data_IF_776118930297
#
_entry.id   IF_776118930297
#
_cell.length_a   1.000
_cell.length_b   1.000
_cell.length_c   1.000
_cell.angle_alpha   90.00
_cell.angle_beta   90.00
_cell.angle_gamma   90.00
#
_symmetry.space_group_name_H-M   'P 1'
#
loop_
_entity.id
_entity.type
_entity.pdbx_description
1 polymer ?
#
# COMPACT_ATOMS: atom_id res chain seq x y z
N UNK A 1 12.69 -30.17 15.62
CA UNK A 1 12.09 -28.72 15.05
C UNK A 1 10.54 -28.72 15.61
N UNK A 2 9.91 -28.07 16.90
CA UNK A 2 8.92 -28.15 17.00
C UNK A 2 7.71 -27.24 16.03
N UNK A 3 6.73 -27.38 15.41
CA UNK A 3 6.02 -26.95 14.74
C UNK A 3 5.03 -26.33 15.67
N UNK A 4 5.35 -25.13 15.99
CA UNK A 4 4.49 -24.47 16.68
C UNK A 4 3.24 -24.41 16.06
N UNK A 5 2.04 -24.42 17.03
CA UNK A 5 0.67 -24.37 16.35
C UNK A 5 0.29 -23.22 15.44
N UNK A 6 -0.57 -23.33 14.63
CA UNK A 6 -0.78 -22.70 13.61
C UNK A 6 -1.20 -21.11 14.29
N UNK A 7 -1.96 -21.10 15.37
CA UNK A 7 -2.38 -20.09 16.24
C UNK A 7 -0.73 -18.89 16.67
N UNK A 8 0.21 -19.98 16.82
CA UNK A 8 1.23 -19.24 17.61
C UNK A 8 2.12 -18.42 15.99
N UNK A 9 2.32 -19.31 15.13
CA UNK A 9 2.15 -18.79 14.02
C UNK A 9 2.19 -17.68 13.73
N UNK A 10 0.91 -17.83 13.50
CA UNK A 10 0.19 -16.05 12.92
C UNK A 10 0.38 -15.15 14.25
N UNK A 11 0.15 -15.15 15.42
CA UNK A 11 0.73 -14.53 16.58
C UNK A 11 1.77 -13.80 16.52
N UNK A 12 2.67 -14.68 16.18
CA UNK A 12 4.25 -13.91 16.09
C UNK A 12 4.44 -13.58 14.65
N UNK A 13 4.07 -13.64 13.44
CA UNK A 13 4.26 -12.73 12.51
C UNK A 13 3.12 -11.40 12.34
N UNK A 14 2.25 -11.19 13.34
CA UNK A 14 1.63 -10.27 13.65
C UNK A 14 2.57 -9.28 14.52
N UNK A 15 3.14 -10.18 15.36
CA UNK A 15 4.45 -9.31 16.35
C UNK A 15 5.17 -8.88 15.58
N UNK A 16 5.31 -9.45 14.27
CA UNK A 16 6.62 -8.85 13.39
C UNK A 16 6.44 -7.92 12.73
N UNK A 17 5.40 -7.87 12.32
CA UNK A 17 4.54 -6.50 11.87
C UNK A 17 4.59 -5.33 12.85
N UNK A 18 4.17 -5.24 13.88
CA UNK A 18 4.07 -4.44 14.67
C UNK A 18 5.57 -3.94 15.22
N UNK A 19 6.73 -4.79 15.08
CA UNK A 19 7.92 -4.63 15.07
C UNK A 19 8.38 -3.25 14.34
N UNK A 20 7.69 -3.60 12.86
CA UNK A 20 7.72 -2.54 11.81
C UNK A 20 7.11 -1.57 12.00
N UNK A 21 5.68 -1.70 12.65
CA UNK A 21 4.99 -0.49 12.79
C UNK A 21 5.28 0.46 13.87
N UNK A 22 5.46 0.00 14.99
CA UNK A 22 6.12 0.78 15.73
C UNK A 22 7.07 2.24 15.36
N UNK A 23 8.53 1.65 14.74
CA UNK A 23 9.41 2.58 14.36
C UNK A 23 8.72 3.97 13.54
N UNK A 24 8.34 2.69 12.13
CA UNK A 24 7.26 3.63 10.85
C UNK A 24 6.55 4.65 11.63
N UNK A 25 5.45 4.50 12.40
CA UNK A 25 4.60 5.48 12.82
C UNK A 25 5.13 6.50 13.59
N UNK A 26 6.16 6.59 14.19
CA UNK A 26 6.78 7.09 14.88
C UNK A 26 7.65 7.96 14.45
N UNK A 27 8.81 7.87 13.46
CA UNK A 27 9.64 8.29 12.14
C UNK A 27 8.70 9.13 11.64
N UNK A 28 7.86 8.12 10.82
CA UNK A 28 7.57 8.70 9.15
C UNK A 28 6.12 8.56 9.01
N UNK A 29 5.23 8.17 10.17
CA UNK A 29 3.94 8.14 10.05
C UNK A 29 3.64 7.48 9.19
N UNK A 30 4.15 6.08 8.91
CA UNK A 30 3.72 4.80 7.71
C UNK A 30 3.18 3.55 8.94
N UNK A 31 2.17 3.19 8.06
CA UNK A 31 1.46 1.84 8.31
C UNK A 31 2.16 0.70 7.57
N UNK A 32 2.08 -0.42 7.92
CA UNK A 32 1.92 -1.38 6.89
C UNK A 32 1.34 -2.73 7.25
N UNK A 33 0.33 -3.15 6.62
CA UNK A 33 -0.62 -4.06 7.00
C UNK A 33 -0.57 -4.61 5.60
N UNK A 34 -0.09 -6.36 6.05
CA UNK A 34 -0.03 -7.44 5.02
C UNK A 34 -1.76 -7.84 4.78
N UNK A 35 -2.21 -7.76 3.62
CA UNK A 35 -3.78 -7.98 3.53
C UNK A 35 -3.59 -9.64 2.58
N UNK A 36 -4.43 -10.94 3.97
CA UNK A 36 -5.09 -12.28 3.34
C UNK A 36 -5.71 -11.87 2.56
N UNK A 37 -5.71 -12.39 0.64
CA UNK A 37 -7.10 -11.73 0.08
C UNK A 37 -6.93 -13.56 -0.74
N UNK A 38 -8.20 -13.70 -0.34
CA UNK A 38 -8.83 -14.82 -0.86
C UNK A 38 -9.89 -14.00 -1.90
N UNK A 39 -9.45 -14.82 -3.30
CA UNK A 39 -10.42 -14.67 -4.55
C UNK A 39 -11.32 -15.71 -4.68
N UNK A 40 -12.54 -15.14 -5.35
CA UNK A 40 -13.59 -16.72 -5.77
C UNK A 40 -13.37 -17.52 -6.38
N UNK A 41 -12.07 -17.86 -7.05
CA UNK A 41 -11.71 -18.69 -7.35
C UNK A 41 -10.78 -19.80 -6.31
N UNK A 42 -10.37 -19.28 -5.17
CA UNK A 42 -9.88 -20.29 -4.07
C UNK A 42 -9.29 -19.97 -3.76
N UNK A 43 -8.08 -18.92 -4.90
CA UNK A 43 -6.67 -18.69 -4.69
C UNK A 43 -6.72 -17.44 -3.50
N UNK A 44 -5.74 -17.78 -2.31
CA UNK A 44 -5.41 -16.88 -1.89
C UNK A 44 -3.88 -16.48 -2.33
N UNK A 45 -3.87 -14.98 -1.89
CA UNK A 45 -2.63 -13.94 -1.90
C UNK A 45 -2.18 -13.32 -1.36
N UNK A 46 -1.25 -12.92 -0.55
CA UNK A 46 -0.55 -11.48 0.50
C UNK A 46 0.01 -10.36 -0.02
N UNK A 47 -1.30 -9.22 -0.32
CA UNK A 47 -1.19 -7.89 -0.65
C UNK A 47 -0.63 -7.80 0.66
N UNK A 48 0.16 -6.35 0.33
CA UNK A 48 0.95 -5.08 0.51
C UNK A 48 0.56 -3.76 0.82
N UNK A 49 -0.19 -3.46 1.96
CA UNK A 49 -1.10 -2.09 1.86
C UNK A 49 0.37 -0.72 3.45
N UNK A 50 0.46 0.00 2.91
CA UNK A 50 0.97 0.58 3.06
C UNK A 50 0.57 1.92 3.03
N UNK A 51 0.51 2.66 4.52
CA UNK A 51 -0.24 3.95 4.68
C UNK A 51 0.37 5.01 5.20
N UNK A 52 0.57 6.33 4.52
CA UNK A 52 1.86 7.24 4.89
C UNK A 52 0.17 8.12 5.52
N UNK A 53 0.69 8.25 6.71
CA UNK A 53 -0.34 9.63 7.30
C UNK A 53 0.31 10.80 6.95
N UNK A 54 -0.35 11.49 6.82
CA UNK A 54 -0.18 13.11 6.47
C UNK A 54 0.90 13.64 7.85
N UNK A 55 1.70 14.43 7.86
CA UNK A 55 2.91 14.86 8.89
C UNK A 55 1.35 15.76 9.95
N UNK A 56 2.13 15.99 11.14
CA UNK A 56 1.61 16.87 12.05
C UNK A 56 2.47 17.99 12.19
N UNK A 57 2.25 19.58 11.58
CA UNK A 57 3.02 20.68 11.83
C UNK A 57 3.79 20.59 13.47
N UNK A 58 4.64 20.53 13.53
CA UNK A 58 5.33 20.74 15.13
C UNK A 58 5.55 21.76 15.52
N UNK A 59 5.14 22.93 15.02
CA UNK A 59 4.87 24.76 15.19
C UNK A 59 3.83 25.03 15.57
N UNK A 60 3.96 24.80 16.76
CA UNK A 60 2.30 25.47 17.59
C UNK A 60 1.52 26.75 17.47
N UNK A 61 1.34 27.22 16.15
CA UNK A 61 0.75 28.13 15.78
C UNK A 61 0.22 27.61 14.21
N UNK A 62 -1.10 27.08 14.01
CA UNK A 62 -2.19 27.39 13.17
C UNK A 62 -2.98 26.28 13.37
N UNK A 63 -4.18 26.06 14.00
CA UNK A 63 -5.14 25.12 13.43
C UNK A 63 -5.21 25.01 11.89
N UNK A 64 -4.54 24.81 11.14
CA UNK A 64 -4.57 24.20 9.75
C UNK A 64 -5.57 22.72 10.23
N UNK A 65 -6.89 22.68 9.55
CA UNK A 65 -7.84 21.05 9.79
C UNK A 65 -6.83 20.27 9.31
N UNK A 66 -7.03 18.76 9.90
CA UNK A 66 -6.08 17.32 9.56
C UNK A 66 -6.78 17.23 8.11
N UNK A 67 -7.91 18.06 7.40
CA UNK A 67 -8.21 17.72 6.07
C UNK A 67 -6.80 18.15 5.19
N UNK A 68 -6.27 18.94 5.72
CA UNK A 68 -5.21 19.93 4.70
C UNK A 68 -3.98 19.32 4.43
N UNK A 69 -3.33 18.09 4.73
CA UNK A 69 -2.41 16.95 4.74
C UNK A 69 -2.61 15.59 3.88
N UNK A 70 -2.11 15.81 3.05
CA UNK A 70 -2.63 14.29 1.89
C UNK A 70 -2.02 13.01 2.71
N UNK A 71 -3.14 11.87 2.96
CA UNK A 71 -2.48 10.83 3.16
C UNK A 71 -2.40 9.85 1.96
N UNK A 72 -1.24 9.39 1.91
CA UNK A 72 -1.10 8.54 0.65
C UNK A 72 -1.24 6.66 0.98
N UNK A 73 -1.57 6.19 0.08
CA UNK A 73 -1.78 4.62 0.62
C UNK A 73 -1.38 4.17 -0.59
N UNK A 74 -0.57 3.35 -0.70
CA UNK A 74 0.13 2.51 -1.40
C UNK A 74 0.01 0.84 -1.58
N UNK A 75 -0.72 0.34 -2.54
CA UNK A 75 -1.65 -1.02 -2.82
C UNK A 75 -0.06 -2.04 -3.66
N UNK A 76 0.33 -2.96 -3.06
CA UNK A 76 1.06 -4.35 -3.78
C UNK A 76 -0.11 -4.97 -3.97
N UNK A 77 0.19 -6.62 -4.93
CA UNK A 77 -0.58 -7.32 -5.43
C UNK A 77 -0.22 -7.91 -6.11
N UNK A 78 0.34 -9.28 -6.14
CA UNK A 78 1.07 -10.10 -6.96
C UNK A 78 -0.55 -10.68 -7.10
N UNK A 79 -0.84 -11.18 -8.71
CA UNK A 79 -2.22 -11.56 -8.95
C UNK A 79 -2.34 -12.57 -10.41
N UNK A 80 -2.40 -13.92 -10.08
CA UNK A 80 -1.65 -14.89 -10.96
C UNK A 80 -2.09 -14.48 -12.31
N UNK A 81 -2.79 -14.17 -13.15
CA UNK A 81 -3.36 -13.70 -14.43
C UNK A 81 -3.16 -12.30 -14.96
N UNK A 82 -2.82 -11.45 -13.78
CA UNK A 82 -2.51 -9.95 -13.99
C UNK A 82 -1.21 -9.31 -13.60
N UNK A 83 -0.52 -10.46 -13.21
CA UNK A 83 0.51 -10.46 -12.44
C UNK A 83 0.86 -9.35 -11.59
N UNK A 84 2.04 -8.31 -10.83
CA UNK A 84 2.44 -7.80 -10.19
C UNK A 84 1.76 -6.39 -10.32
N UNK A 85 0.78 -6.05 -9.84
CA UNK A 85 0.19 -4.45 -9.83
C UNK A 85 0.21 -3.73 -8.58
N UNK A 86 0.69 -2.72 -8.66
CA UNK A 86 0.97 -1.70 -7.64
C UNK A 86 0.42 -0.76 -7.96
N UNK A 87 -0.24 0.19 -6.91
CA UNK A 87 -1.83 1.20 -7.11
C UNK A 87 -0.69 2.03 -5.51
N UNK A 88 -0.70 3.21 -6.46
CA UNK A 88 -0.03 4.76 -5.40
C UNK A 88 -1.39 5.55 -5.56
N UNK A 89 -1.62 5.90 -4.40
CA UNK A 89 -2.96 6.60 -3.83
C UNK A 89 -2.37 7.58 -3.13
N UNK A 90 -2.93 9.11 -3.43
CA UNK A 90 -3.09 10.56 -2.50
C UNK A 90 -4.31 11.17 -2.70
N UNK A 91 -4.92 10.78 -1.12
CA UNK A 91 -6.12 11.51 -0.64
C UNK A 91 -5.63 12.49 0.04
N UNK A 92 -6.61 13.61 -0.43
CA UNK A 92 -6.14 15.00 0.23
C UNK A 92 -7.59 15.56 0.36
N UNK A 93 -8.42 15.83 1.99
CA UNK A 93 -9.92 15.72 1.71
C UNK A 93 -10.77 14.53 1.14
N UNK A 94 -11.32 15.18 0.28
CA UNK A 94 -12.13 14.21 -0.36
C UNK A 94 -11.43 13.79 -1.78
N UNK A 95 -10.11 14.77 -2.50
CA UNK A 95 -9.71 14.62 -3.83
C UNK A 95 -8.74 13.50 -3.78
N UNK A 96 -9.26 12.95 -4.77
CA UNK A 96 -8.46 11.77 -5.32
C UNK A 96 -7.56 11.58 -5.93
N UNK A 97 -5.96 11.46 -6.40
CA UNK A 97 -5.14 11.06 -7.33
C UNK A 97 -4.36 9.55 -6.96
N UNK A 98 -4.09 9.36 -7.92
CA UNK A 98 -3.83 7.64 -8.41
C UNK A 98 -3.11 7.84 -9.52
N UNK A 99 -1.96 6.54 -9.25
CA UNK A 99 -1.48 5.83 -10.62
C UNK A 99 -1.11 4.29 -10.49
N UNK A 100 -1.67 3.57 -11.56
CA UNK A 100 -1.58 2.18 -11.36
C UNK A 100 -0.18 2.05 -12.01
N UNK A 101 1.03 1.07 -11.41
CA UNK A 101 1.75 0.59 -12.08
C UNK A 101 1.60 -0.79 -12.63
N UNK A 102 1.97 -1.46 -13.84
CA UNK A 102 1.88 -2.89 -14.00
C UNK A 102 2.94 -3.21 -14.92
N UNK A 103 3.24 -4.43 -15.27
CA UNK A 103 4.22 -5.27 -15.69
C UNK A 103 4.42 -5.60 -17.35
N UNK A 104 2.59 -5.85 -17.86
CA UNK A 104 2.09 -6.07 -19.16
C UNK A 104 1.48 -5.15 -19.60
N UNK A 105 1.81 -5.17 -20.43
CA UNK A 105 1.15 -3.80 -21.49
C UNK A 105 -0.11 -4.52 -21.78
N UNK A 106 -1.20 -5.74 -22.20
CA UNK A 106 -2.13 -5.96 -22.36
C UNK A 106 -3.25 -5.86 -21.32
N UNK A 107 -2.47 -5.93 -20.17
CA UNK A 107 -3.34 -5.46 -18.37
C UNK A 107 -3.15 -4.07 -18.52
N UNK A 108 -2.62 -3.03 -19.22
CA UNK A 108 -3.00 -2.02 -19.14
C UNK A 108 -4.16 -1.66 -20.10
N UNK A 109 -4.30 -2.15 -21.24
CA UNK A 109 -5.76 -1.82 -21.80
C UNK A 109 -7.20 -2.36 -20.52
N UNK A 110 -6.66 -3.72 -19.84
CA UNK A 110 -7.56 -3.87 -19.06
C UNK A 110 -8.31 -3.03 -17.70
N UNK A 111 -6.93 -2.60 -17.23
CA UNK A 111 -7.63 -1.41 -15.94
C UNK A 111 -7.67 -0.41 -16.77
N UNK A 112 -7.17 0.19 -17.61
CA UNK A 112 -7.58 1.37 -18.65
C UNK A 112 -9.44 1.40 -18.55
N UNK A 113 -9.71 0.47 -18.92
CA UNK A 113 -11.27 0.62 -18.76
C UNK A 113 -12.14 0.39 -18.04
N UNK A 114 -11.31 -0.39 -16.76
CA UNK A 114 -12.27 -0.20 -15.80
C UNK A 114 -11.85 1.06 -14.89
N UNK A 115 -10.45 2.19 -15.05
CA UNK A 115 -10.72 3.36 -14.19
C UNK A 115 -12.38 4.04 -14.39
N UNK A 116 -12.72 4.21 -15.49
CA UNK A 116 -14.13 4.82 -14.99
C UNK A 116 -15.06 4.78 -14.30
N UNK A 117 -14.85 2.86 -14.18
CA UNK A 117 -15.88 2.09 -13.36
C UNK A 117 -15.31 2.66 -11.67
N UNK A 118 -14.13 2.85 -11.60
CA UNK A 118 -13.83 2.82 -10.38
C UNK A 118 -13.99 4.24 -9.85
N UNK A 119 -13.74 5.27 -10.71
CA UNK A 119 -14.22 6.89 -10.86
C UNK A 119 -15.28 7.01 -10.14
N UNK A 120 -16.47 6.59 -11.18
CA UNK A 120 -17.86 6.19 -10.74
C UNK A 120 -17.93 5.57 -9.70
N UNK A 121 -17.67 5.05 -8.95
CA UNK A 121 -17.70 4.10 -7.17
C UNK A 121 -17.35 5.25 -6.74
N UNK A 122 -16.34 5.63 -7.00
CA UNK A 122 -15.28 6.67 -6.06
C UNK A 122 -16.15 8.25 -5.76
N UNK A 123 -17.18 8.56 -6.70
CA UNK A 123 -18.22 9.31 -6.72
C UNK A 123 -19.30 9.52 -6.12
N UNK A 124 -19.79 8.54 -6.20
CA UNK A 124 -20.92 7.81 -5.91
C UNK A 124 -20.92 7.86 -4.21
N UNK A 125 -19.44 7.46 -3.16
CA UNK A 125 -19.06 7.31 -2.23
C UNK A 125 -18.39 9.04 -1.42
N UNK A 126 -19.23 10.06 -2.34
CA UNK A 126 -18.79 11.52 -1.83
C UNK A 126 -17.13 11.79 -1.92
N UNK A 127 -16.34 11.23 -3.26
CA UNK A 127 -15.11 11.72 -3.19
C UNK A 127 -14.76 11.89 -5.09
N UNK A 128 -14.11 13.22 -5.04
CA UNK A 128 -13.49 13.93 -6.29
C UNK A 128 -12.44 12.94 -6.88
N UNK A 129 -12.42 12.83 -7.97
CA UNK A 129 -11.09 11.94 -8.54
C UNK A 129 -10.74 13.24 -9.48
N UNK A 130 -9.12 13.66 -9.13
CA UNK A 130 -8.29 14.38 -10.24
C UNK A 130 -7.79 13.69 -11.15
N UNK A 131 -7.28 12.69 -11.24
CA UNK A 131 -6.17 11.69 -11.85
C UNK A 131 -6.29 10.32 -11.53
N UNK A 132 -6.63 9.23 -12.74
CA UNK A 132 -5.97 7.84 -12.25
C UNK A 132 -5.01 7.52 -13.49
N UNK A 133 -3.95 7.55 -13.53
CA UNK A 133 -3.20 6.90 -14.29
C UNK A 133 -2.70 5.45 -14.54
N UNK A 134 -2.35 4.74 -15.90
CA UNK A 134 -1.80 3.32 -15.87
C UNK A 134 -0.51 3.42 -16.32
N UNK A 135 0.44 2.85 -15.90
CA UNK A 135 2.01 2.84 -16.41
C UNK A 135 2.11 1.72 -16.48
N UNK A 136 3.40 0.95 -17.96
CA UNK A 136 4.06 0.10 -18.02
C UNK A 136 5.22 0.02 -17.15
N UNK A 137 5.11 -0.63 -16.18
CA UNK A 137 6.93 -0.55 -15.58
C UNK A 137 7.50 -1.66 -15.41
N UNK A 138 8.99 -1.97 -15.32
CA UNK A 138 9.67 -3.06 -14.83
C UNK A 138 9.33 -3.81 -13.66
N UNK A 139 9.32 -5.01 -13.61
CA UNK A 139 8.94 -5.95 -12.71
C UNK A 139 9.61 -5.44 -11.74
N UNK A 140 11.14 -5.58 -11.34
CA UNK A 140 11.41 -4.94 -10.38
C UNK A 140 11.02 -3.83 -9.38
N UNK A 141 10.74 -2.77 -10.41
CA UNK A 141 9.94 -1.82 -10.17
C UNK A 141 8.51 -1.58 -8.99
N UNK A 142 7.39 -2.36 -10.22
CA UNK A 142 6.63 -3.04 -9.53
C UNK A 142 6.61 -3.84 -8.15
N UNK A 143 7.11 -4.37 -8.33
CA UNK A 143 7.42 -5.63 -7.28
C UNK A 143 8.25 -5.07 -5.95
N UNK A 144 8.63 -3.97 -5.59
CA UNK A 144 9.98 -3.29 -5.13
C UNK A 144 8.65 -3.53 -3.77
N UNK A 145 9.28 -4.16 -2.80
CA UNK A 145 8.27 -4.61 -0.80
C UNK A 145 8.30 -3.18 -0.02
N UNK A 146 6.36 -2.71 -0.17
CA UNK A 146 6.52 -1.63 0.38
C UNK A 146 7.09 -1.68 1.88
N UNK A 147 7.71 -2.79 2.76
CA UNK A 147 8.30 -2.68 4.33
C UNK A 147 9.82 -1.76 3.47
N UNK A 148 10.47 -1.89 2.74
CA UNK A 148 11.90 -1.16 2.08
C UNK A 148 11.04 0.07 2.20
N UNK A 149 10.39 0.46 1.93
CA UNK A 149 9.64 2.26 2.46
C UNK A 149 9.63 2.79 3.73
N UNK A 150 9.87 1.17 4.30
CA UNK A 150 9.51 1.85 6.02
C UNK A 150 10.99 1.70 6.50
N UNK A 151 11.65 1.00 6.02
CA UNK A 151 13.53 0.52 6.70
C UNK A 151 14.30 1.97 6.15
N UNK A 152 14.73 3.04 6.54
CA UNK A 152 15.88 3.57 6.01
C UNK A 152 16.54 3.44 5.89
N UNK A 153 17.46 3.18 4.88
CA UNK A 153 18.46 2.77 4.23
C UNK A 153 19.92 3.61 5.48
N UNK A 154 19.79 3.81 6.30
CA UNK A 154 20.60 4.31 7.22
C UNK A 154 21.32 3.57 7.74
N UNK A 155 22.41 2.89 6.87
CA UNK A 155 23.84 2.13 8.14
C UNK A 155 23.67 0.74 8.53
N UNK A 156 22.62 -0.02 9.54
CA UNK A 156 22.60 -1.05 9.36
C UNK A 156 21.20 -2.09 9.37
N UNK A 157 21.38 -2.60 8.06
CA UNK A 157 20.55 -3.81 7.84
C UNK A 157 21.13 -4.85 9.10
N UNK A 158 20.18 -4.96 10.24
CA UNK A 158 19.66 -6.64 10.63
C UNK A 158 19.06 -7.13 9.60
N UNK A 159 20.02 -7.81 9.14
CA UNK A 159 19.18 -8.68 8.04
C UNK A 159 18.18 -10.14 9.32
N UNK A 160 17.54 -9.95 8.68
CA UNK A 160 16.15 -10.93 9.73
C UNK A 160 16.08 -12.20 8.50
N UNK A 161 16.82 -12.57 7.94
CA UNK A 161 17.21 -13.90 8.13
C UNK A 161 16.74 -14.91 8.97
N UNK A 162 15.88 -15.72 9.23
CA UNK A 162 15.21 -16.81 10.05
C UNK A 162 15.08 -17.70 9.40
#
# INVERSE_FOLDING_TARGET
>A
EKKGTPLKRFVSAIKNIQLLNHPGLEQDRKIFIPIPIQFPDGLFTLGQLLIHLGQKEKNGNTRKKIDENPFRITFLLELSNLGPLRADLSIKGKEIRGTFLITKEEIKFFIKNNIPSLINKLKGKGFTVSSIECHLKDHEIVKQSLVEEIIHQEGNAISLVA
#
